data_IF_318315368928
#
_entry.id   IF_318315368928
#
_cell.length_a   1.000
_cell.length_b   1.000
_cell.length_c   1.000
_cell.angle_alpha   90.00
_cell.angle_beta   90.00
_cell.angle_gamma   90.00
#
_symmetry.space_group_name_H-M   'P 1'
#
loop_
_entity.id
_entity.type
_entity.pdbx_description
1 polymer ?
#
# COMPACT_ATOMS: atom_id res chain seq x y z
N UNK A 1 7.49 15.18 15.55
CA UNK A 1 8.62 14.26 15.76
C UNK A 1 8.56 13.03 17.16
N UNK A 2 9.38 12.61 16.75
CA UNK A 2 9.12 10.84 17.62
C UNK A 2 10.00 11.31 18.68
N UNK A 3 10.29 10.91 20.16
CA UNK A 3 10.91 10.58 21.11
C UNK A 3 10.50 9.46 21.99
N UNK A 4 11.82 8.91 22.50
CA UNK A 4 11.81 7.62 23.69
C UNK A 4 11.41 8.60 24.49
N UNK A 5 10.72 7.83 25.52
CA UNK A 5 10.56 7.73 26.99
C UNK A 5 10.74 6.85 27.96
N UNK A 6 10.40 6.52 29.35
CA UNK A 6 10.40 6.01 30.19
C UNK A 6 9.35 6.35 31.03
N UNK A 7 8.23 5.38 31.24
CA UNK A 7 7.10 5.85 31.92
C UNK A 7 7.34 5.34 33.72
N UNK A 8 6.46 5.48 34.80
CA UNK A 8 6.65 5.81 35.76
C UNK A 8 6.86 4.34 36.42
N UNK A 9 6.43 2.85 35.97
CA UNK A 9 6.45 1.99 36.01
C UNK A 9 7.39 1.40 35.52
N UNK A 10 8.85 1.97 34.67
CA UNK A 10 9.34 1.78 34.00
C UNK A 10 9.57 1.31 32.38
N UNK A 11 8.35 0.96 31.90
CA UNK A 11 8.13 0.73 30.70
C UNK A 11 8.91 1.50 29.86
N UNK A 12 9.07 1.00 29.08
CA UNK A 12 10.10 1.97 27.23
C UNK A 12 9.10 2.30 26.99
N UNK A 13 8.68 3.30 26.21
CA UNK A 13 7.18 4.37 25.41
C UNK A 13 8.21 5.13 23.78
N UNK A 14 7.54 4.74 22.81
CA UNK A 14 7.74 6.25 21.87
C UNK A 14 6.57 7.36 22.06
N UNK A 15 6.96 8.63 21.81
CA UNK A 15 5.94 9.56 21.72
C UNK A 15 6.14 10.35 21.11
N UNK A 16 5.07 10.12 19.86
CA UNK A 16 5.54 10.97 18.69
C UNK A 16 4.33 12.17 18.84
N UNK A 17 4.82 13.39 18.57
CA UNK A 17 4.08 14.62 19.07
C UNK A 17 4.30 15.39 17.54
N UNK A 18 2.83 16.03 17.55
CA UNK A 18 2.82 16.76 16.57
C UNK A 18 3.48 17.85 16.41
N UNK A 19 3.72 18.70 15.74
CA UNK A 19 4.40 20.27 15.49
C UNK A 19 2.87 21.49 16.14
N UNK A 20 3.27 22.20 16.99
CA UNK A 20 2.06 23.37 17.48
C UNK A 20 2.00 23.78 15.68
N UNK A 21 0.66 24.02 15.75
CA UNK A 21 -0.38 24.78 14.68
C UNK A 21 -0.18 24.04 13.20
N UNK A 22 0.56 22.82 13.58
CA UNK A 22 0.14 22.10 11.61
C UNK A 22 -0.81 21.51 11.46
N UNK A 23 -2.32 21.00 12.12
CA UNK A 23 -3.31 20.84 12.25
C UNK A 23 -4.38 22.40 11.70
N UNK A 24 -3.73 23.40 12.15
CA UNK A 24 -4.53 24.78 12.27
C UNK A 24 -4.56 25.17 11.00
N UNK A 25 -2.56 24.93 10.22
CA UNK A 25 -2.31 25.74 9.36
C UNK A 25 -2.79 25.20 7.76
N UNK A 26 -3.12 23.65 7.97
CA UNK A 26 -3.49 23.28 6.72
C UNK A 26 -4.06 24.12 5.56
N UNK A 27 -5.03 24.71 5.86
CA UNK A 27 -6.23 25.45 5.29
C UNK A 27 -5.69 26.54 4.19
N UNK A 28 -4.94 27.72 5.60
CA UNK A 28 -3.63 28.36 4.59
C UNK A 28 -2.84 28.11 3.53
N UNK A 29 -2.21 26.91 4.12
CA UNK A 29 -1.48 26.35 3.45
C UNK A 29 -1.49 25.94 2.51
N UNK A 30 -2.88 25.29 1.91
CA UNK A 30 -3.28 24.81 0.70
C UNK A 30 -3.64 25.52 -0.07
N UNK A 31 -4.07 26.60 0.64
CA UNK A 31 -4.74 27.94 0.11
C UNK A 31 -3.43 28.82 -0.76
N UNK A 32 -2.57 29.31 0.58
CA UNK A 32 -1.01 29.70 -0.88
C UNK A 32 -0.47 28.84 -1.71
N UNK A 33 -0.61 27.67 -1.53
CA UNK A 33 0.02 26.61 -2.73
C UNK A 33 -0.91 26.88 -3.62
N UNK A 34 -2.61 26.66 -3.47
CA UNK A 34 -3.44 27.31 -4.76
C UNK A 34 -3.41 28.46 -5.33
N UNK A 35 -2.60 29.50 -5.31
CA UNK A 35 -3.07 30.74 -5.06
C UNK A 35 -1.26 30.38 -6.10
N UNK A 36 -0.13 30.18 -5.32
CA UNK A 36 1.11 30.46 -6.03
C UNK A 36 1.18 29.47 -7.86
N UNK A 37 0.14 28.36 -7.32
CA UNK A 37 0.15 27.82 -8.57
C UNK A 37 -0.49 28.25 -9.68
N UNK A 38 -1.51 28.73 -9.44
CA UNK A 38 -2.40 29.67 -9.97
C UNK A 38 -1.93 30.77 -11.08
N UNK A 39 -0.93 31.42 -10.10
CA UNK A 39 -0.10 33.09 -10.42
C UNK A 39 1.13 32.61 -11.28
N UNK A 40 1.16 31.49 -10.80
CA UNK A 40 3.05 31.19 -11.95
C UNK A 40 2.37 30.54 -13.31
N UNK A 41 1.07 29.90 -13.72
CA UNK A 41 0.53 29.05 -14.55
C UNK A 41 1.46 27.71 -14.73
N UNK A 42 2.01 27.28 -13.84
CA UNK A 42 2.66 25.96 -13.74
C UNK A 42 1.95 24.91 -14.26
N UNK A 43 0.39 25.01 -14.00
CA UNK A 43 -0.66 23.93 -13.43
C UNK A 43 -0.73 23.78 -15.33
N UNK A 44 -0.29 21.60 -15.16
CA UNK A 44 -0.48 21.25 -16.75
C UNK A 44 -1.88 21.29 -17.13
N UNK A 45 -1.83 21.99 -18.46
CA UNK A 45 -3.59 21.45 -19.35
C UNK A 45 -4.26 20.20 -18.79
N UNK A 46 -5.05 20.38 -18.36
CA UNK A 46 -5.73 19.11 -17.38
C UNK A 46 -5.59 18.40 -15.84
N UNK A 47 -5.05 19.13 -15.39
CA UNK A 47 -4.99 18.68 -13.68
C UNK A 47 -6.44 19.53 -13.51
N UNK A 48 -7.12 18.64 -12.81
CA UNK A 48 -8.15 18.93 -11.80
C UNK A 48 -7.58 19.94 -10.67
N UNK A 49 -7.41 21.00 -10.70
CA UNK A 49 -6.25 21.27 -9.42
C UNK A 49 -7.52 21.35 -8.36
N UNK A 50 -8.77 21.84 -8.27
CA UNK A 50 -9.72 21.75 -7.16
C UNK A 50 -9.84 20.28 -6.59
N UNK A 51 -9.96 19.38 -7.18
CA UNK A 51 -10.06 17.95 -6.69
C UNK A 51 -8.26 17.58 -6.15
N UNK A 52 -7.55 17.91 -6.43
CA UNK A 52 -6.39 17.36 -5.87
C UNK A 52 -5.95 18.11 -4.42
N UNK A 53 -6.33 19.35 -4.45
CA UNK A 53 -6.71 20.45 -3.76
C UNK A 53 -7.26 19.83 -2.59
N UNK A 54 -8.57 19.31 -2.70
CA UNK A 54 -9.53 18.46 -1.62
C UNK A 54 -8.88 17.27 -1.41
N UNK A 55 -8.43 16.58 -2.40
CA UNK A 55 -7.36 15.59 -1.71
C UNK A 55 -6.44 15.31 -0.81
N UNK A 56 -5.68 16.46 -1.23
CA UNK A 56 -4.60 16.91 -0.49
C UNK A 56 -5.03 17.43 1.07
N UNK A 57 -5.93 18.22 0.98
CA UNK A 57 -6.68 18.44 2.88
C UNK A 57 -6.89 17.31 3.16
N UNK A 58 -7.51 16.54 2.94
CA UNK A 58 -8.44 15.53 3.55
C UNK A 58 -6.73 14.24 3.73
N UNK A 59 -5.98 14.33 3.53
CA UNK A 59 -4.73 13.76 3.58
C UNK A 59 -4.09 14.53 4.65
N UNK A 60 -3.86 15.34 4.42
CA UNK A 60 -2.93 16.30 5.61
C UNK A 60 -4.31 16.41 7.18
N UNK A 61 -5.27 16.53 6.75
CA UNK A 61 -5.80 16.16 7.79
C UNK A 61 -5.96 15.49 8.58
N UNK A 62 -5.94 13.60 7.89
CA UNK A 62 -5.52 12.58 8.55
C UNK A 62 -4.56 12.48 8.96
N UNK A 63 -3.33 12.85 8.92
CA UNK A 63 -2.31 12.82 9.21
C UNK A 63 -1.99 13.41 10.42
N UNK A 64 -2.66 14.60 10.80
CA UNK A 64 -2.76 15.64 11.55
C UNK A 64 -3.91 14.77 13.23
N UNK A 65 -4.78 13.34 12.74
CA UNK A 65 -5.79 12.58 13.86
C UNK A 65 -4.87 11.66 14.15
N UNK A 66 -3.95 11.58 15.41
CA UNK A 66 -3.45 10.70 15.98
C UNK A 66 -4.61 10.00 16.79
N UNK A 67 -6.22 10.04 17.11
CA UNK A 67 -6.55 9.30 17.30
C UNK A 67 -6.87 7.79 16.34
N UNK A 68 -7.07 8.78 15.16
CA UNK A 68 -7.66 7.50 14.27
C UNK A 68 -6.38 6.53 13.85
N UNK A 69 -4.84 7.37 14.04
CA UNK A 69 -3.79 6.13 14.18
C UNK A 69 -3.40 5.42 15.21
N UNK A 70 -3.86 5.81 16.32
CA UNK A 70 -3.67 5.00 17.43
C UNK A 70 -5.29 3.93 17.17
N UNK A 71 -6.26 4.05 16.61
CA UNK A 71 -7.41 2.97 16.52
C UNK A 71 -6.65 2.14 15.24
N UNK A 72 -6.43 2.51 14.58
CA UNK A 72 -5.65 1.86 13.48
C UNK A 72 -4.50 1.15 13.98
N UNK A 73 -3.63 1.06 14.62
CA UNK A 73 -2.55 0.38 15.49
C UNK A 73 -3.29 -0.42 16.39
N UNK A 74 -4.53 -0.61 16.79
CA UNK A 74 -5.16 -1.16 17.89
C UNK A 74 -6.09 -2.53 16.90
N UNK A 75 -6.35 -1.96 15.80
CA UNK A 75 -6.83 -3.05 14.82
C UNK A 75 -5.99 -3.66 14.11
N UNK A 76 -4.79 -3.03 13.98
CA UNK A 76 -3.88 -4.17 13.14
C UNK A 76 -3.09 -5.35 14.65
N UNK A 77 -2.72 -4.54 15.74
CA UNK A 77 -2.35 -5.43 16.71
C UNK A 77 -3.79 -6.41 16.46
N UNK A 78 -4.64 -6.75 16.70
CA UNK A 78 -5.88 -7.76 16.56
C UNK A 78 -5.76 -8.39 14.90
N UNK A 79 -6.12 -7.90 13.99
CA UNK A 79 -6.17 -8.26 13.03
C UNK A 79 -4.24 -9.25 12.85
N UNK A 80 -3.56 -9.09 13.47
CA UNK A 80 -2.04 -9.68 13.40
C UNK A 80 -2.14 -10.60 14.79
N UNK A 81 -2.72 -11.29 15.55
CA UNK A 81 -2.59 -11.26 16.86
C UNK A 81 -2.49 -13.29 16.63
N UNK A 82 -2.86 -13.86 15.25
CA UNK A 82 -2.72 -14.89 15.01
C UNK A 82 -1.68 -15.05 13.78
N UNK A 83 -0.49 -13.96 13.45
CA UNK A 83 0.26 -14.09 12.48
C UNK A 83 1.57 -14.03 13.11
N UNK A 84 2.30 -15.35 12.95
CA UNK A 84 3.62 -15.53 13.74
C UNK A 84 4.78 -14.58 13.27
N UNK A 85 5.77 -14.06 13.68
CA UNK A 85 6.77 -12.88 13.01
C UNK A 85 6.29 -11.27 13.37
N UNK A 86 5.05 -11.27 13.80
CA UNK A 86 4.52 -10.20 13.56
C UNK A 86 4.61 -9.38 15.22
N UNK A 87 4.83 -8.36 15.18
CA UNK A 87 4.87 -7.69 16.35
C UNK A 87 4.31 -5.64 16.11
N UNK A 88 2.65 -5.35 17.22
CA UNK A 88 2.27 -4.46 16.68
C UNK A 88 2.23 -4.01 18.14
N UNK A 89 3.14 -2.85 18.36
CA UNK A 89 3.48 -2.34 20.05
C UNK A 89 2.14 -1.61 20.69
N UNK A 90 2.01 -1.54 21.75
CA UNK A 90 0.77 -1.41 22.52
C UNK A 90 0.51 -0.02 22.45
N UNK A 91 -0.43 0.40 22.32
CA UNK A 91 -0.79 1.96 22.33
C UNK A 91 -1.43 2.06 23.97
N UNK A 92 -0.45 3.37 24.38
CA UNK A 92 -0.69 4.02 26.17
C UNK A 92 -1.78 5.00 25.92
N UNK A 93 -3.29 4.83 26.13
CA UNK A 93 -4.05 5.09 25.65
C UNK A 93 -3.82 6.36 27.00
N UNK A 94 -3.78 6.46 27.76
CA UNK A 94 -3.83 7.59 28.98
C UNK A 94 -2.80 8.32 28.70
N UNK A 95 -1.56 8.51 27.91
CA UNK A 95 -0.62 9.09 27.24
C UNK A 95 -0.95 9.06 25.61
N UNK A 96 -2.57 9.55 25.26
CA UNK A 96 -2.39 9.63 23.79
C UNK A 96 -3.68 10.72 23.83
N UNK A 97 -3.22 11.59 22.89
CA UNK A 97 -4.27 12.51 22.24
C UNK A 97 -4.27 12.81 21.09
N UNK A 98 -5.22 13.50 20.68
CA UNK A 98 -5.19 14.32 19.29
C UNK A 98 -4.26 15.24 18.55
N UNK A 99 -3.19 14.91 19.54
CA UNK A 99 -1.89 15.63 19.26
C UNK A 99 -0.52 15.10 19.92
N UNK A 100 -0.93 14.05 20.55
CA UNK A 100 0.55 12.93 20.68
C UNK A 100 -0.38 11.56 20.83
N UNK A 101 0.60 10.66 20.21
CA UNK A 101 0.12 9.05 20.14
C UNK A 101 1.54 8.63 20.80
N UNK A 102 1.09 7.86 22.13
CA UNK A 102 2.21 6.98 23.09
C UNK A 102 2.18 5.68 22.58
N UNK A 103 3.01 5.18 22.24
CA UNK A 103 3.05 3.40 21.95
C UNK A 103 4.22 3.01 22.95
N UNK A 104 4.36 1.65 23.00
CA UNK A 104 5.33 0.54 23.38
C UNK A 104 6.56 0.92 22.77
N UNK A 105 7.65 1.33 23.49
CA UNK A 105 9.12 1.23 22.16
C UNK A 105 9.34 -0.05 21.94
N UNK A 106 9.40 -0.58 20.59
CA UNK A 106 9.93 -2.09 20.09
C UNK A 106 11.37 -1.71 19.05
N UNK A 107 12.21 -2.71 19.55
CA UNK A 107 13.69 -2.85 19.03
C UNK A 107 13.42 -3.22 17.42
N UNK A 108 14.57 -2.93 16.86
CA UNK A 108 14.64 -3.40 15.41
C UNK A 108 15.40 -2.23 14.56
N UNK A 109 15.92 -2.73 13.63
CA UNK A 109 16.40 -1.72 12.41
C UNK A 109 15.39 -1.85 11.55
N UNK A 110 15.83 -0.29 10.99
CA UNK A 110 14.56 -0.34 9.41
C UNK A 110 15.02 -0.86 8.35
N UNK A 111 14.49 -1.92 7.63
CA UNK A 111 14.33 -2.64 6.39
C UNK A 111 15.68 -2.11 5.71
N UNK A 112 16.07 -1.25 5.44
CA UNK A 112 17.03 -0.76 4.42
C UNK A 112 18.41 -1.30 5.09
N UNK A 113 18.60 -1.63 6.41
CA UNK A 113 19.72 -1.88 7.04
C UNK A 113 19.81 -3.71 6.84
N UNK A 114 18.52 -4.05 6.87
CA UNK A 114 18.44 -5.71 6.47
C UNK A 114 19.00 -6.06 5.12
N UNK A 115 19.70 -5.21 4.40
CA UNK A 115 21.00 -5.62 3.27
C UNK A 115 21.46 -5.82 3.34
N UNK A 116 22.02 -5.51 4.58
CA UNK A 116 23.60 -5.95 4.95
C UNK A 116 23.73 -7.32 5.71
N UNK A 117 22.35 -7.71 6.09
CA UNK A 117 22.13 -9.07 6.83
C UNK A 117 22.26 -10.69 6.22
N UNK A 118 22.42 -11.61 5.87
CA UNK A 118 22.64 -12.81 5.69
C UNK A 118 21.42 -13.19 4.52
N UNK A 119 21.34 -13.67 3.28
CA UNK A 119 20.31 -14.01 2.28
C UNK A 119 19.19 -14.78 3.33
N UNK A 120 19.14 -15.57 4.34
CA UNK A 120 18.30 -16.09 5.05
C UNK A 120 17.72 -14.97 5.42
N UNK A 121 18.31 -14.00 6.09
CA UNK A 121 17.33 -13.01 6.56
C UNK A 121 16.89 -12.46 6.02
N UNK A 122 17.03 -12.17 4.67
CA UNK A 122 16.92 -10.86 3.61
C UNK A 122 15.61 -11.56 3.11
N UNK A 123 15.81 -12.95 2.73
CA UNK A 123 14.71 -13.82 2.15
C UNK A 123 13.30 -13.59 3.47
N UNK A 124 13.51 -13.81 4.73
CA UNK A 124 12.73 -14.15 5.70
C UNK A 124 11.80 -12.37 5.63
N UNK A 125 12.37 -11.55 5.54
CA UNK A 125 11.81 -9.87 5.87
C UNK A 125 11.10 -9.86 4.72
N UNK A 126 11.97 -10.21 3.08
CA UNK A 126 11.16 -10.10 2.09
C UNK A 126 9.94 -10.94 2.18
N UNK A 127 9.31 -11.87 2.36
CA UNK A 127 8.65 -12.99 2.79
C UNK A 127 7.21 -12.21 3.84
N UNK A 128 7.90 -12.05 4.90
CA UNK A 128 7.26 -10.87 6.02
C UNK A 128 6.54 -9.94 5.20
N UNK A 129 7.10 -8.91 4.50
CA UNK A 129 6.90 -7.96 4.30
C UNK A 129 5.53 -8.27 2.72
N UNK A 130 6.50 -9.03 2.51
CA UNK A 130 5.11 -9.48 0.89
C UNK A 130 4.11 -10.50 1.58
N UNK A 131 3.84 -10.86 2.53
CA UNK A 131 3.11 -11.48 3.15
C UNK A 131 2.13 -10.66 3.63
N UNK A 132 2.47 -9.38 4.45
CA UNK A 132 1.71 -8.69 5.29
C UNK A 132 0.65 -8.15 3.86
N UNK A 133 1.43 -7.57 2.51
CA UNK A 133 1.03 -7.00 1.56
C UNK A 133 -0.28 -7.18 1.46
N UNK A 134 -0.37 -8.86 0.96
CA UNK A 134 -1.10 -9.86 0.88
C UNK A 134 -2.33 -9.80 1.68
N UNK A 135 -2.17 -10.04 2.76
CA UNK A 135 -2.95 -10.22 4.07
C UNK A 135 -3.97 -9.01 4.25
N UNK A 136 -3.00 -7.84 3.98
CA UNK A 136 -3.86 -6.51 4.34
C UNK A 136 -4.70 -6.56 3.05
N UNK A 137 -4.76 -6.58 1.99
CA UNK A 137 -5.59 -6.38 1.08
C UNK A 137 -6.50 -7.58 0.36
N UNK A 138 -6.19 -9.09 0.57
CA UNK A 138 -7.07 -10.06 0.09
C UNK A 138 -7.81 -10.54 1.61
N UNK A 139 -6.77 -10.27 2.77
CA UNK A 139 -7.20 -10.84 4.07
C UNK A 139 -8.27 -9.96 5.05
N UNK A 140 -7.35 -9.04 5.67
CA UNK A 140 -8.04 -7.70 5.78
C UNK A 140 -8.93 -6.68 5.52
N UNK A 141 -8.71 -6.64 4.29
CA UNK A 141 -9.57 -5.62 3.32
C UNK A 141 -8.98 -3.85 3.80
N UNK A 142 -7.95 -4.14 4.78
CA UNK A 142 -6.97 -2.90 5.75
C UNK A 142 -5.93 -2.88 5.27
N UNK A 143 -5.24 -2.36 4.86
CA UNK A 143 -4.28 -1.81 3.97
C UNK A 143 -3.50 -0.19 4.63
N UNK A 144 -2.33 -0.15 4.79
CA UNK A 144 -1.32 0.38 5.18
C UNK A 144 -1.02 0.96 3.87
N UNK A 145 -1.56 2.06 3.11
CA UNK A 145 -1.16 2.48 1.74
C UNK A 145 0.29 3.57 1.82
N UNK A 146 0.84 3.58 2.55
CA UNK A 146 2.34 4.73 3.02
C UNK A 146 3.14 3.36 2.07
N UNK A 147 4.21 3.90 1.07
CA UNK A 147 4.96 2.95 0.71
C UNK A 147 6.28 2.78 1.43
N UNK A 148 6.48 3.63 2.58
CA UNK A 148 6.92 4.07 3.45
C UNK A 148 7.91 2.48 4.16
N UNK A 149 8.79 2.18 3.74
CA UNK A 149 9.36 1.01 4.14
C UNK A 149 10.23 1.39 5.90
N UNK A 150 9.98 2.27 6.24
CA UNK A 150 11.11 2.89 7.10
C UNK A 150 10.31 2.66 8.71
N UNK A 151 8.76 2.44 8.28
CA UNK A 151 7.38 2.77 8.96
C UNK A 151 7.74 0.68 9.62
N UNK A 152 9.08 -0.29 9.17
CA UNK A 152 8.83 -1.15 9.51
C UNK A 152 10.50 -1.37 10.34
N UNK A 153 10.40 -2.09 11.40
CA UNK A 153 11.30 -2.37 12.13
C UNK A 153 11.77 -3.90 11.80
N UNK A 154 12.91 -4.83 11.85
CA UNK A 154 12.99 -5.65 12.24
C UNK A 154 14.23 -5.84 13.36
N UNK A 155 13.81 -7.04 13.98
CA UNK A 155 14.30 -7.62 15.39
C UNK A 155 14.98 -8.91 15.21
N UNK A 156 16.34 -8.97 15.25
CA UNK A 156 17.02 -9.92 14.71
C UNK A 156 17.02 -10.89 15.62
N UNK A 157 17.16 -10.70 16.83
CA UNK A 157 17.51 -11.17 18.15
C UNK A 157 16.02 -12.29 18.36
N UNK A 158 14.71 -11.18 18.07
CA UNK A 158 13.38 -12.21 18.34
C UNK A 158 12.70 -12.63 16.91
N UNK A 159 13.80 -12.47 15.71
CA UNK A 159 13.28 -12.54 14.78
C UNK A 159 11.67 -12.40 14.14
N UNK A 160 11.47 -10.87 14.90
CA UNK A 160 10.46 -10.24 14.39
C UNK A 160 9.99 -9.21 13.77
N UNK A 161 9.18 -8.77 13.23
CA UNK A 161 8.71 -7.91 11.91
C UNK A 161 7.68 -6.88 12.84
N UNK A 162 8.16 -5.35 13.42
CA UNK A 162 7.83 -4.74 14.08
C UNK A 162 7.07 -3.81 13.12
N UNK A 163 6.01 -2.95 13.28
CA UNK A 163 5.20 -2.40 12.33
C UNK A 163 4.59 -0.93 13.48
N UNK A 164 5.28 0.18 13.13
CA UNK A 164 5.43 1.19 13.67
C UNK A 164 4.72 2.95 13.33
N UNK A 165 3.62 2.49 12.17
CA UNK A 165 3.18 3.56 11.46
C UNK A 165 2.32 3.12 10.58
N UNK A 166 0.76 3.43 11.16
CA UNK A 166 -0.88 3.17 10.77
C UNK A 166 -1.67 4.50 10.55
N UNK A 167 -0.70 5.70 10.31
CA UNK A 167 -1.46 7.04 9.82
C UNK A 167 -2.48 7.10 8.64
N UNK A 168 -1.73 6.15 7.61
CA UNK A 168 -2.10 5.84 5.86
C UNK A 168 -2.38 4.98 5.88
N UNK A 169 -3.15 4.21 7.12
CA UNK A 169 -3.98 2.71 7.09
C UNK A 169 -5.40 2.83 6.42
N UNK A 170 -6.16 2.42 5.49
CA UNK A 170 -7.56 2.58 5.02
C UNK A 170 -8.02 1.12 4.57
N UNK A 171 -9.41 1.08 4.50
CA UNK A 171 -10.13 0.06 3.90
C UNK A 171 -10.63 0.14 2.38
N UNK A 172 -10.86 -1.39 1.93
CA UNK A 172 -10.72 -1.47 0.89
C UNK A 172 -12.11 -2.27 0.96
N UNK A 173 -13.17 -1.53 -0.48
CA UNK A 173 -14.80 -2.38 -0.20
C UNK A 173 -14.39 -4.01 -1.13
N UNK A 174 -15.22 -5.39 -0.54
CA UNK A 174 -14.98 -6.17 -1.09
C UNK A 174 -15.14 -6.48 -2.51
N UNK A 175 -15.89 -5.66 -3.26
CA UNK A 175 -16.18 -6.19 -5.05
C UNK A 175 -14.96 -5.46 -5.24
N UNK A 176 -14.60 -4.78 -5.03
CA UNK A 176 -13.14 -4.19 -5.20
C UNK A 176 -11.66 -5.25 -5.21
N UNK A 177 -11.98 -5.78 -4.20
CA UNK A 177 -10.93 -6.68 -3.87
C UNK A 177 -10.86 -7.87 -4.42
N UNK A 178 -12.10 -8.54 -4.47
CA UNK A 178 -12.44 -9.86 -5.53
C UNK A 178 -12.38 -9.45 -6.90
N UNK A 179 -12.58 -8.18 -7.45
CA UNK A 179 -11.95 -7.97 -8.76
C UNK A 179 -10.37 -7.41 -9.32
N UNK A 180 -10.21 -7.13 -7.63
CA UNK A 180 -8.43 -6.90 -7.89
C UNK A 180 -7.71 -8.25 -7.74
N UNK A 181 -8.05 -9.20 -6.69
CA UNK A 181 -7.46 -10.50 -6.68
C UNK A 181 -7.90 -11.35 -7.85
N UNK A 182 -8.51 -11.06 -8.68
CA UNK A 182 -8.63 -11.96 -9.97
C UNK A 182 -8.11 -11.31 -10.46
N UNK A 183 -7.84 -9.79 -11.38
CA UNK A 183 -6.53 -9.19 -11.87
C UNK A 183 -5.32 -9.55 -11.66
N UNK A 184 -5.05 -9.71 -10.34
CA UNK A 184 -3.89 -10.28 -9.80
C UNK A 184 -3.04 -11.54 -10.24
N UNK A 185 -4.29 -12.42 -10.44
CA UNK A 185 -4.12 -13.90 -10.71
C UNK A 185 -4.12 -14.28 -12.49
N UNK A 186 -4.73 -13.01 -13.02
CA UNK A 186 -4.73 -12.86 -14.40
C UNK A 186 -3.19 -12.97 -14.91
N UNK A 187 -2.64 -11.90 -14.11
CA UNK A 187 -1.57 -10.90 -14.44
C UNK A 187 -0.27 -12.21 -14.60
N UNK A 188 -0.38 -13.01 -12.98
CA UNK A 188 0.30 -13.96 -12.38
C UNK A 188 0.59 -15.22 -13.89
N UNK A 189 -0.63 -15.37 -14.15
CA UNK A 189 -0.86 -16.75 -15.62
C UNK A 189 -0.75 -16.03 -16.55
N UNK A 190 -0.41 -14.85 -17.10
CA UNK A 190 -0.35 -14.08 -18.36
C UNK A 190 -1.33 -14.48 -19.36
N UNK A 191 -2.80 -14.04 -18.80
CA UNK A 191 -3.93 -14.50 -19.10
C UNK A 191 -5.28 -12.45 -19.96
N UNK A 192 -4.54 -13.12 -21.15
CA UNK A 192 -4.72 -10.96 -21.76
C UNK A 192 -6.48 -11.53 -21.23
N UNK A 193 -7.02 -12.26 -21.63
CA UNK A 193 -8.50 -11.87 -21.64
C UNK A 193 -9.14 -11.36 -20.39
N UNK A 194 -8.70 -11.61 -18.94
CA UNK A 194 -8.64 -11.84 -17.85
C UNK A 194 -8.31 -10.55 -17.28
N UNK A 195 -6.48 -10.09 -17.69
CA UNK A 195 -6.60 -9.19 -17.49
C UNK A 195 -7.41 -8.02 -17.92
N UNK A 196 -7.95 -7.68 -19.18
CA UNK A 196 -8.98 -7.33 -20.26
C UNK A 196 -10.14 -6.79 -19.50
N UNK A 197 -10.78 -7.52 -19.35
CA UNK A 197 -11.94 -7.98 -18.37
C UNK A 197 -11.74 -7.36 -16.67
N UNK A 198 -10.86 -7.55 -16.51
CA UNK A 198 -11.13 -7.19 -14.92
C UNK A 198 -10.21 -5.51 -14.87
N UNK A 199 -9.46 -5.21 -15.95
CA UNK A 199 -9.38 -3.59 -15.84
C UNK A 199 -10.91 -3.00 -16.70
N UNK A 200 -11.62 -3.99 -16.99
CA UNK A 200 -12.77 -2.88 -17.37
C UNK A 200 -13.46 -2.43 -16.00
N UNK A 201 -13.95 -3.69 -15.47
CA UNK A 201 -14.46 -3.85 -13.96
C UNK A 201 -13.82 -3.02 -13.21
N UNK A 202 -12.87 -2.87 -12.98
CA UNK A 202 -11.76 -2.40 -12.44
C UNK A 202 -12.12 -0.53 -12.19
N UNK A 203 -12.42 -0.15 -13.91
CA UNK A 203 -12.08 1.40 -14.15
C UNK A 203 -11.45 1.46 -14.70
N UNK A 204 -10.04 0.71 -15.08
CA UNK A 204 -8.78 1.28 -15.72
C UNK A 204 -9.13 1.25 -17.11
N UNK A 205 -9.78 0.31 -18.08
CA UNK A 205 -10.29 0.96 -19.17
C UNK A 205 -11.70 0.98 -19.64
N UNK A 206 -12.12 1.92 -20.30
CA UNK A 206 -13.53 2.27 -20.38
C UNK A 206 -14.28 0.98 -21.71
N UNK A 207 -13.28 0.51 -22.86
CA UNK A 207 -13.53 -0.83 -23.66
C UNK A 207 -13.64 0.08 -24.97
N UNK A 208 -13.07 1.15 -25.19
CA UNK A 208 -12.77 1.82 -26.27
C UNK A 208 -11.93 2.24 -26.35
N UNK A 209 -10.76 1.91 -25.78
CA UNK A 209 -9.55 1.87 -26.00
C UNK A 209 -8.52 1.50 -27.38
N UNK A 210 -7.93 2.22 -28.21
CA UNK A 210 -7.51 1.50 -28.97
C UNK A 210 -6.08 0.78 -29.16
N UNK A 211 -6.35 -0.75 -29.68
CA UNK A 211 -5.82 -2.09 -29.79
C UNK A 211 -4.09 -1.89 -28.85
N UNK A 212 -3.29 -0.54 -29.63
CA UNK A 212 -1.82 -0.03 -28.95
C UNK A 212 -2.09 0.26 -27.88
N UNK A 213 -3.34 0.69 -27.07
CA UNK A 213 -3.24 0.97 -25.98
C UNK A 213 -3.71 -0.33 -24.79
N UNK A 214 -4.23 -0.69 -25.39
CA UNK A 214 -5.07 -2.20 -24.78
C UNK A 214 -3.65 -3.38 -24.55
N UNK A 215 -2.77 -3.64 -25.67
CA UNK A 215 -1.58 -4.16 -25.76
C UNK A 215 -0.09 -3.46 -24.55
N UNK A 216 -0.36 -1.94 -24.88
CA UNK A 216 0.26 -1.70 -23.91
C UNK A 216 0.26 -1.83 -22.07
N UNK A 217 -1.33 -1.42 -21.95
CA UNK A 217 -2.22 -2.18 -20.58
C UNK A 217 -1.61 -3.70 -19.89
N UNK A 218 -1.56 -4.59 -21.24
CA UNK A 218 -1.42 -5.61 -20.63
C UNK A 218 -0.50 -6.12 -20.81
N UNK A 219 0.57 -5.87 -21.40
CA UNK A 219 2.36 -5.96 -21.11
C UNK A 219 2.78 -5.31 -19.98
N UNK A 220 2.13 -4.22 -19.13
CA UNK A 220 2.52 -3.65 -18.27
C UNK A 220 2.08 -3.88 -17.18
N UNK A 221 0.63 -4.87 -17.17
CA UNK A 221 0.15 -5.49 -16.11
C UNK A 221 0.63 -6.86 -16.00
N UNK A 222 1.33 -7.73 -16.90
CA UNK A 222 1.84 -9.02 -17.32
C UNK A 222 3.79 -8.52 -16.55
N UNK A 223 4.32 -7.75 -16.70
CA UNK A 223 4.95 -7.05 -15.80
C UNK A 223 5.57 -7.04 -14.42
N UNK A 224 4.16 -6.49 -14.00
CA UNK A 224 4.11 -6.54 -13.14
C UNK A 224 3.60 -7.81 -11.99
N UNK A 225 2.55 -8.28 -12.74
CA UNK A 225 2.43 -10.22 -12.82
C UNK A 225 3.76 -10.92 -12.90
N UNK A 226 5.22 -10.48 -12.82
CA UNK A 226 6.15 -11.59 -12.74
C UNK A 226 6.36 -12.03 -11.70
N UNK A 227 6.54 -11.58 -10.44
CA UNK A 227 6.72 -12.11 -9.65
C UNK A 227 6.13 -13.23 -9.24
N UNK A 228 4.86 -13.12 -9.29
CA UNK A 228 4.07 -14.42 -9.23
C UNK A 228 3.79 -14.90 -10.42
N UNK A 229 4.27 -15.32 -11.29
CA UNK A 229 4.60 -16.06 -12.50
C UNK A 229 4.78 -17.65 -12.22
N UNK A 230 6.02 -17.40 -11.66
CA UNK A 230 6.91 -19.18 -11.60
C UNK A 230 7.02 -19.63 -10.11
N UNK A 231 6.43 -20.72 -9.93
CA UNK A 231 6.57 -21.54 -8.78
C UNK A 231 8.66 -21.40 -8.07
N UNK A 232 8.36 -21.57 -6.78
CA UNK A 232 9.76 -21.34 -6.49
C UNK A 232 10.15 -19.61 -5.91
N UNK A 233 11.36 -19.33 -5.70
CA UNK A 233 11.63 -18.18 -5.07
C UNK A 233 11.94 -17.24 -6.21
N UNK A 234 11.24 -15.77 -5.98
CA UNK A 234 11.62 -15.03 -7.33
C UNK A 234 13.16 -14.20 -6.68
N UNK A 235 13.65 -13.94 -7.49
CA UNK A 235 14.78 -12.98 -7.18
C UNK A 235 14.62 -11.43 -7.88
N UNK A 236 14.21 -10.50 -7.04
CA UNK A 236 13.76 -9.41 -7.19
C UNK A 236 14.88 -8.56 -7.88
N UNK A 237 16.39 -8.36 -7.11
CA UNK A 237 16.94 -8.01 -8.37
C UNK A 237 17.40 -8.38 -10.15
N UNK A 238 17.07 -9.79 -9.83
CA UNK A 238 17.88 -10.13 -11.35
C UNK A 238 16.41 -9.25 -12.19
N UNK A 239 15.37 -9.24 -12.44
CA UNK A 239 14.58 -8.45 -13.12
C UNK A 239 14.22 -7.08 -12.99
N UNK A 240 14.64 -6.07 -13.80
CA UNK A 240 14.40 -4.42 -13.58
C UNK A 240 13.11 -4.35 -14.08
N UNK A 241 11.88 -4.90 -13.27
CA UNK A 241 10.38 -4.89 -13.22
C UNK A 241 10.02 -3.16 -13.71
N UNK A 242 11.04 -2.22 -12.75
CA UNK A 242 10.58 -0.77 -12.76
C UNK A 242 10.82 -0.23 -13.94
N UNK A 243 11.75 -0.67 -14.81
CA UNK A 243 12.06 -0.08 -16.09
C UNK A 243 11.95 -0.74 -17.20
N UNK A 244 11.14 -1.67 -17.39
CA UNK A 244 9.93 -2.37 -18.06
C UNK A 244 8.74 -2.14 -18.19
N UNK A 245 7.83 -1.29 -16.97
CA UNK A 245 6.52 -0.47 -16.99
C UNK A 245 6.83 0.76 -17.28
N UNK A 246 8.31 1.76 -17.26
CA UNK A 246 8.42 3.08 -17.82
C UNK A 246 8.21 3.23 -19.05
N UNK A 247 9.26 2.22 -19.59
CA UNK A 247 8.93 2.10 -21.06
C UNK A 247 7.94 2.48 -22.07
N UNK A 248 6.19 1.68 -21.50
CA UNK A 248 5.23 1.46 -21.59
C UNK A 248 4.15 2.96 -21.38
N UNK A 249 4.52 3.81 -20.72
CA UNK A 249 3.93 4.96 -19.46
C UNK A 249 3.79 5.86 -20.52
N UNK A 250 4.57 6.23 -21.69
CA UNK A 250 4.45 7.03 -22.24
C UNK A 250 2.84 6.93 -23.66
N UNK A 251 2.93 5.53 -24.29
CA UNK A 251 1.66 5.11 -25.17
C UNK A 251 0.53 5.20 -24.07
N UNK A 252 0.79 5.01 -22.88
CA UNK A 252 -0.44 4.60 -22.30
C UNK A 252 -1.10 6.36 -21.40
N UNK A 253 -0.04 6.87 -21.27
CA UNK A 253 -0.35 8.37 -21.15
C UNK A 253 -0.96 9.08 -22.31
N UNK A 254 -0.48 8.67 -23.56
CA UNK A 254 -1.02 9.21 -24.48
C UNK A 254 -2.84 8.88 -25.24
N UNK A 255 -2.72 7.31 -24.53
CA UNK A 255 -4.11 7.03 -25.02
C UNK A 255 -5.00 6.46 -24.30
N UNK A 256 -4.69 6.53 -23.14
CA UNK A 256 -5.12 6.64 -22.24
C UNK A 256 -6.88 7.17 -22.05
N UNK A 257 -7.97 6.88 -21.65
CA UNK A 257 -9.29 7.48 -22.15
C UNK A 257 -9.96 7.94 -20.50
N UNK A 258 -9.61 7.19 -19.60
CA UNK A 258 -9.83 7.14 -18.60
C UNK A 258 -8.79 7.58 -17.58
N UNK A 259 -8.87 8.19 -16.34
CA UNK A 259 -7.99 8.19 -15.21
C UNK A 259 -8.11 7.08 -14.51
N UNK A 260 -6.89 6.15 -13.55
CA UNK A 260 -7.36 4.97 -12.95
C UNK A 260 -8.58 5.55 -11.67
N UNK A 261 -8.99 4.46 -10.91
CA UNK A 261 -10.00 4.77 -9.67
C UNK A 261 -8.78 5.25 -8.52
N UNK A 262 -9.12 6.49 -7.53
CA UNK A 262 -8.06 6.66 -6.70
C UNK A 262 -7.65 5.61 -5.54
N UNK A 263 -8.41 4.96 -5.00
CA UNK A 263 -8.39 3.33 -4.52
C UNK A 263 -7.08 2.97 -5.21
N UNK A 264 -6.90 2.96 -6.41
CA UNK A 264 -5.73 1.70 -6.92
C UNK A 264 -4.54 2.50 -6.92
N UNK A 265 -4.37 3.76 -6.60
CA UNK A 265 -3.26 4.58 -6.64
C UNK A 265 -2.71 4.21 -5.14
N UNK A 266 -2.96 3.76 -4.10
CA UNK A 266 -2.68 3.96 -2.72
C UNK A 266 -2.39 2.70 -2.79
N UNK A 267 -2.97 1.59 -3.40
CA UNK A 267 -2.76 0.13 -3.57
C UNK A 267 -1.19 -0.35 -4.47
N UNK A 268 -1.48 0.40 -5.30
CA UNK A 268 -0.25 0.18 -6.39
C UNK A 268 1.03 0.83 -5.63
N UNK A 269 1.17 2.06 -4.83
CA UNK A 269 2.24 2.32 -4.53
C UNK A 269 2.54 1.58 -3.35
N UNK A 270 1.78 1.05 -2.92
CA UNK A 270 2.04 -0.19 -1.33
C UNK A 270 3.01 -1.22 -2.24
N UNK A 271 2.03 -2.05 -3.46
CA UNK A 271 2.79 -2.70 -3.90
C UNK A 271 4.07 -2.62 -4.53
N UNK A 272 4.53 -1.60 -5.40
CA UNK A 272 5.06 -0.94 -5.84
C UNK A 272 6.39 -0.74 -4.99
N UNK A 273 5.98 -0.44 -3.25
CA UNK A 273 6.87 -0.26 -2.30
C UNK A 273 7.40 -1.35 -2.17
N UNK A 274 6.71 -2.49 -1.78
CA UNK A 274 7.07 -3.79 -1.88
C UNK A 274 7.80 -4.25 -2.32
N UNK A 275 7.95 -3.97 -3.45
CA UNK A 275 9.05 -4.56 -4.58
C UNK A 275 10.24 -3.96 -4.51
N UNK A 276 10.10 -2.65 -4.29
CA UNK A 276 11.31 -2.20 -4.60
C UNK A 276 11.92 -2.21 -2.90
N UNK A 277 11.20 -2.49 -2.06
CA UNK A 277 11.82 -3.42 -0.54
C UNK A 277 12.61 -4.12 -1.25
N UNK A 278 11.70 -5.00 -1.76
CA UNK A 278 12.76 -6.63 -1.70
C UNK A 278 13.54 -6.59 -2.21
N UNK A 279 14.00 -5.57 -3.73
CA UNK A 279 15.24 -5.35 -4.67
C UNK A 279 16.15 -4.74 -3.67
N UNK A 280 15.88 -4.11 -3.24
CA UNK A 280 16.90 -3.15 -1.91
C UNK A 280 17.26 -4.13 -1.13
N UNK A 281 16.67 -5.01 -0.70
CA UNK A 281 17.36 -5.65 0.08
C UNK A 281 17.98 -7.12 -0.07
N UNK A 282 17.67 -7.20 -1.78
CA UNK A 282 18.31 -8.15 -2.50
C UNK A 282 17.15 -9.87 -2.20
N UNK A 283 16.28 -9.60 -1.53
CA UNK A 283 15.12 -10.92 -1.42
C UNK A 283 14.37 -11.75 -2.44
N UNK A 284 14.90 -12.67 -2.27
CA UNK A 284 14.37 -14.07 -2.93
C UNK A 284 12.90 -14.41 -2.16
N UNK A 285 11.99 -14.62 -2.71
CA UNK A 285 10.47 -14.71 -2.04
C UNK A 285 9.40 -15.68 -2.94
N UNK A 286 9.14 -16.82 -1.99
CA UNK A 286 8.08 -17.65 -3.15
C UNK A 286 6.89 -16.66 -3.74
N UNK A 287 6.72 -15.71 -4.14
CA UNK A 287 5.30 -15.04 -4.31
C UNK A 287 4.27 -15.87 -4.87
N UNK A 288 4.11 -16.51 -5.96
CA UNK A 288 3.34 -17.54 -6.49
C UNK A 288 2.95 -18.35 -5.28
N UNK A 289 3.62 -18.97 -4.96
CA UNK A 289 2.66 -19.89 -3.42
C UNK A 289 2.39 -19.36 -2.53
N UNK A 290 2.40 -17.88 -2.28
CA UNK A 290 1.73 -16.91 -1.32
C UNK A 290 0.78 -16.58 -1.33
N UNK A 291 0.83 -16.03 -3.21
CA UNK A 291 -0.51 -15.23 -3.63
C UNK A 291 -1.81 -16.79 -3.98
N UNK A 292 -1.23 -17.37 -4.47
CA UNK A 292 -2.30 -18.85 -4.55
C UNK A 292 -2.85 -19.11 -3.00
N UNK A 293 -1.72 -19.48 -2.18
CA UNK A 293 -2.77 -20.31 -1.19
C UNK A 293 -3.75 -19.13 -0.16
N UNK A 294 -3.50 -17.58 -0.42
CA UNK A 294 -4.69 -16.80 -0.17
C UNK A 294 -5.53 -17.05 -1.27
N UNK A 295 -5.45 -17.46 -2.60
CA UNK A 295 -6.46 -17.17 -3.71
C UNK A 295 -7.30 -18.28 -3.74
N UNK A 296 -7.01 -19.41 -3.12
CA UNK A 296 -7.19 -20.96 -3.08
C UNK A 296 -8.60 -20.93 -1.13
N UNK A 297 -7.60 -19.92 -0.84
CA UNK A 297 -9.07 -19.86 0.42
C UNK A 297 -9.84 -18.67 0.41
N UNK A 298 -9.54 -17.56 -0.41
CA UNK A 298 -10.49 -16.59 -1.01
C UNK A 298 -12.13 -17.18 -1.22
N UNK A 299 -12.79 -16.27 0.01
CA UNK A 299 -13.93 -16.65 -0.63
C UNK A 299 -14.47 -15.57 -1.69
N UNK A 300 -14.45 -15.63 -2.54
CA UNK A 300 -15.51 -14.38 -3.32
C UNK A 300 -17.08 -14.26 -2.91
N UNK A 301 -17.05 -13.14 -3.44
CA UNK A 301 -18.64 -12.46 -3.28
C UNK A 301 -19.46 -13.17 -4.90
N UNK A 302 -20.80 -13.63 -4.46
CA UNK A 302 -21.48 -14.61 -5.56
C UNK A 302 -21.85 -13.07 -6.49
N UNK A 303 -21.69 -12.70 -7.57
CA UNK A 303 -21.45 -12.23 -8.71
C UNK A 303 -23.09 -12.15 -9.27
N UNK A 304 -24.24 -12.19 -8.20
CA UNK A 304 -25.38 -13.05 -8.64
C UNK A 304 -26.70 -12.26 -8.16
N UNK A 305 -26.84 -11.04 -7.37
CA UNK A 305 -27.16 -10.16 -6.68
C UNK A 305 -27.83 -8.69 -7.32
N UNK A 306 -27.25 -8.72 -8.61
CA UNK A 306 -27.27 -7.27 -9.28
C UNK A 306 -27.90 -7.38 -10.24
N UNK A 307 -28.62 -8.07 -10.77
CA UNK A 307 -29.34 -8.39 -11.70
C UNK A 307 -30.81 -8.79 -11.77
N UNK A 308 -31.08 -8.85 -10.65
CA UNK A 308 -32.86 -9.11 -10.56
C UNK A 308 -33.30 -7.54 -9.70
N UNK A 309 -33.15 -6.78 -9.64
CA UNK A 309 -33.52 -5.44 -8.53
C UNK A 309 -33.73 -4.47 -9.79
N UNK A 310 -33.32 -4.46 -10.97
CA UNK A 310 -33.71 -3.19 -12.22
C UNK A 310 -34.92 -4.01 -13.01
N UNK A 311 -35.48 -4.87 -12.67
CA UNK A 311 -37.21 -5.04 -13.14
C UNK A 311 -38.10 -5.06 -12.12
N UNK A 312 -38.22 -3.72 -12.04
CA UNK A 312 -39.55 -3.53 -10.95
C UNK A 312 -40.33 -2.12 -11.36
#
# INVERSE_FOLDING_TARGET
QVHRAVLKDGSDVVMKIQYPGVADSIESDIENVRRLLTYTNLIPKGLFLDRAIKVAKQELARECDYFLEASNQKRYKELLSDSEGYYVPRVTDELSSKKVLTSEFVPGVPIDKVAVLSQETRNYVGCKLLELTIKELFVFRFMQTDPNWSNFLYDDSERQFNLIDFGAAREFPKKFVDDYLRMVVACANRDRAGVLEMSRRLGFLTGEEPEVMLDAHVEAAFIVGVPFATPGGHDFRANNITHSVSNLGATMLKYRLTPPPDEVYSLHRKLSGAFLACIKIGAVVPCREMLFKVYEQYDFSDDHLEVLSNTG
#
